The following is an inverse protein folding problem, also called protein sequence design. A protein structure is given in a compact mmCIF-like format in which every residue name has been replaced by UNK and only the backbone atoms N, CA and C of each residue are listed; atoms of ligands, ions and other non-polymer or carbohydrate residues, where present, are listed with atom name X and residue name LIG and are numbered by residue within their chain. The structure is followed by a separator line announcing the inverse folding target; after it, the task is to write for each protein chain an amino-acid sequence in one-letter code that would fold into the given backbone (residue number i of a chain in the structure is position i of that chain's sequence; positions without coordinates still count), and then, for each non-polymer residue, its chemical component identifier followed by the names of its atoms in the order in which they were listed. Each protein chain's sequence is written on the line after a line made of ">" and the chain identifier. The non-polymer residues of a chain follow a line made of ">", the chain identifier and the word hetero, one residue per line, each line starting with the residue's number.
data_IF_241194659575
#
_entry.id   IF_241194659575
#
_cell.length_a   1.000
_cell.length_b   1.000
_cell.length_c   1.000
_cell.angle_alpha   90.00
_cell.angle_beta   90.00
_cell.angle_gamma   90.00
#
_symmetry.space_group_name_H-M   'P 1'
#
loop_
_entity.id
_entity.type
_entity.pdbx_description
1 polymer ?
#
# COMPACT_ATOMS: atom_id res chain seq x y z
N UNK A 1 -7.73 11.29 16.31
CA UNK A 1 -6.25 10.11 17.08
C UNK A 1 -6.85 9.69 18.31
N UNK A 2 -8.04 9.49 18.39
CA UNK A 2 -8.85 9.77 20.34
C UNK A 2 -8.70 8.22 20.53
N UNK A 3 -8.03 6.80 20.03
CA UNK A 3 -8.14 5.58 20.98
C UNK A 3 -6.80 5.52 20.19
N UNK A 4 -5.86 6.27 20.95
CA UNK A 4 -3.78 6.26 20.75
C UNK A 4 -3.65 5.15 21.91
N UNK A 5 -2.93 4.56 21.87
CA UNK A 5 -2.45 3.60 22.83
C UNK A 5 -0.80 3.12 22.65
N UNK A 6 0.18 2.92 23.70
CA UNK A 6 1.71 2.56 23.30
C UNK A 6 1.55 1.30 22.45
N UNK A 7 0.79 -0.02 22.75
CA UNK A 7 0.78 -0.99 22.33
C UNK A 7 0.74 -0.91 20.39
N UNK A 8 -0.81 0.22 19.97
CA UNK A 8 -1.31 0.78 18.96
C UNK A 8 -0.27 1.03 18.09
N UNK A 9 0.42 1.74 18.77
CA UNK A 9 1.87 2.54 17.97
C UNK A 9 2.88 1.74 17.76
N UNK A 10 3.30 0.36 18.79
CA UNK A 10 4.11 -0.51 18.66
C UNK A 10 3.94 -1.26 17.99
N UNK A 11 2.36 -1.39 17.52
CA UNK A 11 2.06 -2.40 16.37
C UNK A 11 2.20 -2.02 15.19
N UNK A 12 2.18 -0.44 15.22
CA UNK A 12 2.52 0.07 13.68
C UNK A 12 3.83 -0.37 13.40
N UNK A 13 4.80 0.23 14.24
CA UNK A 13 6.15 0.05 14.19
C UNK A 13 6.57 -0.96 13.46
N UNK A 14 6.35 -2.40 14.51
CA UNK A 14 6.43 -4.04 14.30
C UNK A 14 5.63 -3.86 12.78
N UNK A 15 4.70 -3.93 11.94
CA UNK A 15 4.44 -4.28 10.71
C UNK A 15 5.09 -3.18 9.96
N UNK A 16 5.45 -1.60 10.02
CA UNK A 16 5.95 -1.63 9.03
C UNK A 16 7.69 -1.91 9.01
N UNK A 17 8.38 -2.47 10.39
CA UNK A 17 9.46 -3.44 10.22
C UNK A 17 8.92 -4.46 9.40
N UNK A 18 8.16 -5.40 9.37
CA UNK A 18 7.88 -6.70 8.92
C UNK A 18 7.88 -6.21 7.03
N UNK A 19 7.25 -4.97 7.09
CA UNK A 19 7.16 -4.74 5.25
C UNK A 19 8.28 -3.97 4.70
N UNK A 20 9.40 -3.82 5.69
CA UNK A 20 10.46 -2.80 5.30
C UNK A 20 11.42 -4.72 4.84
N UNK A 21 10.88 -5.22 5.33
CA UNK A 21 11.96 -6.78 5.80
C UNK A 21 11.38 -7.53 4.49
N UNK A 22 9.90 -7.14 3.57
CA UNK A 22 9.82 -7.72 2.56
C UNK A 22 10.00 -7.00 1.69
N UNK A 23 11.28 -7.09 0.18
CA UNK A 23 11.13 -6.54 -0.92
C UNK A 23 10.46 -6.19 -2.06
N UNK A 24 9.65 -5.59 -2.80
CA UNK A 24 8.89 -5.77 -3.75
C UNK A 24 9.54 -7.12 -4.82
N UNK A 25 8.67 -7.86 -5.34
CA UNK A 25 9.48 -8.49 -6.54
C UNK A 25 10.33 -7.70 -7.66
N UNK A 26 11.53 -8.59 -7.96
CA UNK A 26 12.33 -8.07 -9.19
C UNK A 26 11.77 -8.57 -10.41
N UNK A 27 10.79 -9.72 -10.74
CA UNK A 27 10.01 -10.06 -11.76
C UNK A 27 8.92 -10.78 -11.94
N UNK A 28 7.62 -10.68 -12.56
CA UNK A 28 6.61 -11.23 -12.36
C UNK A 28 6.53 -12.65 -12.09
N UNK A 29 7.43 -13.39 -12.26
CA UNK A 29 7.43 -14.62 -11.75
C UNK A 29 8.01 -14.94 -10.23
N UNK A 30 8.51 -13.66 -9.78
CA UNK A 30 8.33 -13.87 -8.37
C UNK A 30 6.94 -13.83 -7.65
N UNK A 31 6.13 -14.99 -7.64
CA UNK A 31 4.89 -14.82 -6.73
C UNK A 31 4.84 -15.31 -5.57
N UNK A 32 5.65 -15.80 -4.86
CA UNK A 32 6.15 -15.88 -3.64
C UNK A 32 6.49 -14.81 -2.88
N UNK A 33 7.41 -13.81 -3.56
CA UNK A 33 8.30 -12.10 -3.17
C UNK A 33 6.59 -10.91 -2.84
N UNK A 34 5.90 -11.56 -4.48
CA UNK A 34 4.80 -10.62 -4.33
C UNK A 34 3.49 -10.73 -3.32
N UNK A 35 3.20 -12.06 -3.25
CA UNK A 35 2.20 -12.74 -1.72
C UNK A 35 2.98 -12.26 -0.12
N UNK A 36 3.93 -12.00 -0.57
CA UNK A 36 5.18 -11.86 1.26
C UNK A 36 4.84 -10.42 1.22
N UNK A 37 5.29 -9.37 0.17
CA UNK A 37 4.97 -7.93 0.37
C UNK A 37 3.51 -7.96 0.70
N UNK A 38 2.73 -8.17 -0.46
CA UNK A 38 1.37 -8.00 0.18
C UNK A 38 0.60 -8.26 1.25
N UNK A 39 1.56 -9.22 1.84
CA UNK A 39 0.58 -9.66 3.28
C UNK A 39 0.97 -8.92 4.14
N UNK A 40 2.08 -8.56 4.20
CA UNK A 40 2.97 -7.34 5.23
C UNK A 40 2.74 -6.00 5.45
N UNK A 41 2.36 -5.55 3.97
CA UNK A 41 1.69 -4.02 3.39
C UNK A 41 0.46 -3.91 3.87
N UNK A 42 -0.75 -5.28 4.12
CA UNK A 42 -2.17 -5.38 4.22
C UNK A 42 -1.91 -5.03 5.70
N UNK A 43 -1.09 -5.95 6.47
CA UNK A 43 -0.81 -6.24 8.23
C UNK A 43 -0.45 -4.14 8.36
N UNK A 44 0.64 -3.79 8.02
CA UNK A 44 0.53 -2.43 8.04
C UNK A 44 -0.62 -1.60 8.08
N UNK A 45 -0.98 -1.41 6.69
CA UNK A 45 -2.31 -0.01 6.66
C UNK A 45 -3.24 -0.57 7.41
N UNK A 46 -3.39 -1.90 7.91
CA UNK A 46 -4.49 -2.33 9.27
C UNK A 46 -3.91 -1.90 10.12
N UNK A 47 -2.69 -2.02 10.92
CA UNK A 47 -2.57 -1.29 11.81
C UNK A 47 -2.44 -0.25 12.09
N UNK A 48 -2.33 0.91 10.84
CA UNK A 48 -2.70 2.69 10.81
C UNK A 48 -4.07 2.82 11.15
N UNK A 49 -5.09 1.96 10.68
CA UNK A 49 -6.42 2.23 10.80
C UNK A 49 -7.08 1.48 12.59
N UNK A 50 -6.31 0.69 12.94
CA UNK A 50 -7.11 -0.48 14.13
C UNK A 50 -7.67 -0.14 15.07
N UNK A 51 -7.33 1.39 15.67
CA UNK A 51 -7.20 1.94 16.60
C UNK A 51 -9.06 2.89 16.33
N UNK A 52 -9.49 2.55 15.00
CA UNK A 52 -10.83 3.98 14.52
C UNK A 52 -11.49 3.22 15.66
N UNK A 53 -11.86 2.16 16.78
CA UNK A 53 -12.43 2.08 18.01
C UNK A 53 -14.07 1.74 16.93
N UNK A 54 -14.57 0.78 15.98
CA UNK A 54 -15.65 0.83 15.21
C UNK A 54 -15.26 -0.40 14.29
N UNK A 55 -16.12 -1.54 14.72
CA UNK A 55 -15.72 -2.93 13.95
C UNK A 55 -16.22 -2.64 12.17
N UNK A 56 -17.58 -2.08 12.33
CA UNK A 56 -17.71 -1.98 11.25
C UNK A 56 -17.51 -0.83 10.17
N UNK A 57 -16.78 -0.07 11.02
CA UNK A 57 -15.13 0.49 10.19
C UNK A 57 -14.16 -0.22 9.38
N UNK A 58 -13.60 -0.77 10.14
CA UNK A 58 -12.61 -1.43 10.01
C UNK A 58 -13.12 -2.56 8.86
N UNK A 59 -14.76 -3.19 9.02
CA UNK A 59 -15.57 -3.92 7.87
C UNK A 59 -15.00 -3.48 6.29
N UNK A 60 -15.67 -2.11 6.55
CA UNK A 60 -15.47 -0.98 5.35
C UNK A 60 -14.23 -1.38 4.59
N UNK A 61 -13.33 -0.83 5.63
CA UNK A 61 -11.56 -0.61 4.78
C UNK A 61 -11.32 -2.47 4.65
N UNK A 62 -12.08 -2.99 5.31
CA UNK A 62 -11.03 -4.60 4.86
C UNK A 62 -11.76 -5.19 3.54
N UNK A 63 -13.06 -3.97 2.88
CA UNK A 63 -13.64 -4.93 1.88
C UNK A 63 -12.94 -4.02 0.31
N UNK A 64 -12.92 -2.37 1.00
CA UNK A 64 -12.18 -1.62 -0.04
C UNK A 64 -10.65 -1.90 -0.36
N UNK A 65 -9.92 -2.47 0.72
CA UNK A 65 -8.64 -3.12 0.43
C UNK A 65 -8.45 -4.13 -0.40
N UNK A 66 -9.90 -5.42 -0.10
CA UNK A 66 -9.57 -6.38 -1.10
C UNK A 66 -9.72 -5.82 -2.57
N UNK A 67 -10.53 -4.75 -2.93
CA UNK A 67 -10.61 -4.20 -4.25
C UNK A 67 -9.33 -3.65 -4.39
N UNK A 68 -8.77 -2.72 -3.65
CA UNK A 68 -7.34 -1.95 -3.85
C UNK A 68 -6.20 -2.62 -4.13
N UNK A 69 -6.31 -4.70 -3.63
CA UNK A 69 -4.95 -5.07 -3.80
C UNK A 69 -4.86 -5.84 -5.26
N UNK A 70 -5.90 -5.77 -5.95
CA UNK A 70 -6.31 -6.13 -7.04
C UNK A 70 -5.31 -5.76 -8.17
N UNK A 71 -5.48 -3.87 -8.66
CA UNK A 71 -4.85 -3.04 -9.13
C UNK A 71 -2.86 -3.13 -8.46
N UNK A 72 -3.02 -3.27 -6.72
CA UNK A 72 -1.74 -3.65 -6.77
C UNK A 72 -0.95 -4.67 -7.39
N UNK A 73 -1.75 -5.83 -7.06
CA UNK A 73 -1.02 -7.32 -8.00
C UNK A 73 -0.59 -7.34 -9.40
N UNK A 74 -1.62 -6.18 -10.31
CA UNK A 74 -1.14 -5.61 -11.43
C UNK A 74 -0.24 -5.11 -11.87
N UNK A 75 0.17 -4.09 -10.79
CA UNK A 75 1.12 -3.40 -10.78
C UNK A 75 2.31 -4.25 -10.47
N UNK A 76 2.40 -5.06 -9.86
CA UNK A 76 3.51 -5.81 -9.20
C UNK A 76 3.91 -6.65 -10.64
N UNK A 77 2.98 -7.44 -11.28
CA UNK A 77 3.38 -8.07 -12.11
C UNK A 77 3.88 -8.00 -13.71
N UNK A 78 3.11 -6.39 -13.64
CA UNK A 78 3.48 -5.60 -15.24
C UNK A 78 4.46 -5.14 -15.09
N UNK A 79 4.87 -4.53 -13.87
CA UNK A 79 5.90 -3.36 -13.64
C UNK A 79 7.22 -4.29 -14.30
N UNK A 80 8.17 -3.83 -15.18
CA UNK A 80 9.35 -3.98 -15.90
C UNK A 80 9.87 -3.02 -14.69
N UNK A 81 11.31 -4.05 -14.41
CA UNK A 81 12.35 -3.26 -13.75
C UNK A 81 12.63 -1.54 -13.78
N UNK A 82 12.22 -1.49 -15.53
CA UNK A 82 12.68 0.40 -15.46
C UNK A 82 11.39 0.97 -15.59
N UNK A 83 9.60 0.51 -15.16
CA UNK A 83 8.80 1.12 -15.70
C UNK A 83 8.50 1.92 -13.64
N UNK A 84 9.55 1.70 -12.80
CA UNK A 84 9.11 2.24 -11.44
C UNK A 84 10.12 3.12 -12.05
N UNK A 85 9.58 4.25 -12.11
CA UNK A 85 10.27 5.56 -10.95
C UNK A 85 10.77 5.43 -10.23
N UNK A 86 11.68 4.95 -9.76
CA UNK A 86 12.08 4.36 -8.24
C UNK A 86 11.42 5.08 -7.11
N UNK A 87 10.61 4.79 -6.81
CA UNK A 87 9.39 5.34 -5.47
C UNK A 87 10.00 4.92 -4.09
N UNK A 88 10.31 5.12 -3.84
CA UNK A 88 11.10 4.72 -1.99
C UNK A 88 10.03 4.76 -1.29
N UNK A 89 9.18 3.53 -1.58
CA UNK A 89 7.48 3.06 -1.06
C UNK A 89 7.90 3.15 0.50
N UNK A 90 9.28 2.64 0.65
CA UNK A 90 9.50 2.30 2.03
C UNK A 90 9.78 3.76 2.69
N UNK A 91 9.99 4.84 1.85
CA UNK A 91 9.91 5.93 2.95
C UNK A 91 8.53 6.90 2.74
N UNK A 92 7.87 6.41 2.24
CA UNK A 92 6.22 6.84 2.01
C UNK A 92 5.42 6.51 2.98
N UNK A 93 5.96 4.81 3.24
CA UNK A 93 5.32 4.30 4.65
C UNK A 93 6.19 5.10 5.77
N UNK A 94 7.11 4.61 5.90
CA UNK A 94 7.94 5.45 7.61
C UNK A 94 7.61 6.80 7.36
N UNK A 95 7.15 7.35 6.55
CA UNK A 95 6.71 8.80 6.45
C UNK A 95 5.31 9.19 7.32
N UNK A 96 4.22 8.45 6.40
CA UNK A 96 3.09 8.11 7.09
C UNK A 96 3.00 7.34 8.58
N UNK A 97 3.74 6.11 9.09
CA UNK A 97 3.91 6.00 10.02
C UNK A 97 4.48 6.56 11.08
N UNK A 98 5.24 7.37 10.90
CA UNK A 98 5.65 8.87 11.80
C UNK A 98 4.60 9.71 12.07
N UNK A 99 4.25 10.31 10.88
CA UNK A 99 3.15 11.24 11.04
C UNK A 99 1.72 10.69 12.01
N UNK A 100 1.47 9.35 11.57
CA UNK A 100 0.38 8.99 12.93
C UNK A 100 1.12 8.40 13.93
N UNK A 101 2.00 8.05 14.56
CA UNK A 101 2.40 8.10 15.37
C UNK A 101 2.56 9.45 16.10
N UNK A 102 2.87 10.85 15.40
CA UNK A 102 3.13 11.82 16.26
C UNK A 102 2.26 12.38 16.57
N UNK A 103 0.89 11.90 15.92
CA UNK A 103 -0.78 12.76 16.42
C UNK A 103 -1.10 13.23 15.53
N UNK A 104 -0.07 13.36 13.87
CA UNK A 104 -0.56 14.54 13.22
C UNK A 104 -1.36 13.79 12.29
N UNK A 105 -2.61 14.27 12.52
CA UNK A 105 -3.61 13.42 11.46
C UNK A 105 -3.81 13.87 10.25
N UNK A 106 -3.34 15.90 10.00
CA UNK A 106 -3.62 16.49 8.52
C UNK A 106 -2.38 15.78 7.90
N UNK A 107 -1.35 15.76 8.41
CA UNK A 107 0.19 15.18 7.41
C UNK A 107 -0.19 13.77 7.42
N UNK A 108 -0.94 13.11 8.39
CA UNK A 108 -0.86 11.70 7.78
C UNK A 108 -1.95 11.73 6.47
N UNK A 109 -3.08 11.88 6.99
CA UNK A 109 -3.72 12.04 5.79
C UNK A 109 -3.45 12.83 3.91
N UNK A 110 -3.15 14.00 4.38
CA UNK A 110 -2.51 14.11 2.93
C UNK A 110 -1.23 13.55 2.43
N UNK A 111 -0.26 12.79 3.29
CA UNK A 111 0.63 11.81 3.22
C UNK A 111 0.07 10.33 2.39
N UNK A 112 -1.17 9.68 3.00
CA UNK A 112 -1.89 8.69 2.46
C UNK A 112 -2.49 8.89 1.40
N UNK A 113 -3.53 10.38 1.27
CA UNK A 113 -3.80 10.53 -0.23
C UNK A 113 -2.85 10.20 -1.22
N UNK A 114 -1.77 10.99 -1.01
CA UNK A 114 -0.99 11.20 -2.02
C UNK A 114 -0.09 9.90 -2.16
N UNK A 115 0.34 9.12 -1.34
CA UNK A 115 0.62 7.52 -1.39
C UNK A 115 -0.39 6.57 -2.56
N UNK A 116 -2.11 6.57 -1.97
CA UNK A 116 -2.96 5.98 -2.79
C UNK A 116 -2.98 6.73 -4.25
N UNK A 117 -3.21 8.14 -4.52
CA UNK A 117 -3.06 8.72 -5.82
C UNK A 117 -2.18 8.47 -6.82
N UNK A 118 -1.20 8.16 -6.25
CA UNK A 118 0.56 8.08 -7.09
C UNK A 118 0.17 6.21 -7.46
N UNK A 119 -0.54 5.53 -6.40
CA UNK A 119 -0.66 3.85 -7.07
C UNK A 119 -1.75 4.06 -8.13
N UNK A 120 -3.13 4.65 -8.05
CA UNK A 120 -4.03 5.50 -9.15
C UNK A 120 -3.01 5.66 -10.56
N UNK A 121 -2.62 6.55 -10.60
CA UNK A 121 -1.51 7.45 -11.46
C UNK A 121 -1.21 5.80 -12.84
N UNK A 122 -0.21 5.02 -11.54
CA UNK A 122 0.24 3.81 -12.43
C UNK A 122 -0.62 2.91 -12.90
N UNK A 123 -1.37 2.58 -12.31
CA UNK A 123 -2.76 1.55 -12.35
C UNK A 123 -3.54 2.36 -13.65
N UNK A 124 -3.49 3.34 -13.23
CA UNK A 124 -4.58 4.28 -14.96
C UNK A 124 -3.36 4.02 -15.85
N UNK A 125 -2.67 4.51 -16.14
CA UNK A 125 -1.34 4.35 -16.88
C UNK A 125 -1.49 2.96 -18.04
N UNK A 126 -0.89 1.50 -17.13
CA UNK A 126 -1.17 0.79 -17.20
C UNK A 126 -2.38 -0.07 -17.50
N UNK A 127 -3.63 0.15 -17.28
CA UNK A 127 -4.83 -0.06 -17.75
C UNK A 127 -4.73 0.38 -19.54
N UNK A 128 -4.62 1.96 -19.55
CA UNK A 128 -4.64 2.16 -20.97
C UNK A 128 -3.13 2.10 -21.63
N UNK A 129 -2.32 1.31 -21.49
CA UNK A 129 -1.18 0.62 -22.62
C UNK A 129 -1.74 -0.40 -22.93
N UNK A 130 -2.64 -0.91 -21.62
CA UNK A 130 -2.80 -2.56 -22.20
C UNK A 130 -3.82 -2.73 -23.25
N UNK A 131 -4.89 -1.42 -22.98
CA UNK A 131 -6.09 -1.07 -23.77
C UNK A 131 -5.49 -0.78 -25.29
N UNK A 132 -4.31 -0.11 -25.58
CA UNK A 132 -3.73 -0.03 -26.54
C UNK A 132 -3.15 -1.16 -27.35
N UNK A 133 -2.42 -2.46 -26.49
CA UNK A 133 -2.16 -3.74 -27.28
C UNK A 133 -2.95 -4.76 -28.14
N UNK A 134 -4.17 -4.17 -26.96
CA UNK A 134 -4.92 -5.49 -27.50
C UNK A 134 -6.51 -4.64 -28.50
N UNK A 135 -5.91 -3.76 -29.07
CA UNK A 135 -6.55 -3.07 -30.45
C UNK A 135 -5.59 -2.75 -31.33
N UNK A 136 -4.44 -3.16 -31.36
CA UNK A 136 -3.92 -3.60 -32.42
C UNK A 136 -3.80 -4.80 -33.34
N UNK A 137 -4.33 -5.77 -32.52
CA UNK A 137 -4.45 -7.15 -32.78
C UNK A 137 -6.30 -7.29 -33.31
N UNK A 138 -6.68 -6.61 -34.06
CA UNK A 138 -8.26 -6.69 -34.24
C UNK A 138 -8.60 -6.09 -35.66
#
# INVERSE_FOLDING_TARGET
>A
MANRTPEWEAEILRTMHLLASAPLPHTADDREGAARWETFHRQFHFALVSACGSAWRLQFWNTLTDHSERYRKLRLVTASPDSSISRDIRAEHEAIALAVINGDAEHALGLMDSHLGKTETVVTELLASMAIEGGETA
#
